data_IF_901984727932
#
_entry.id   IF_901984727932
#
_cell.length_a   1.000
_cell.length_b   1.000
_cell.length_c   1.000
_cell.angle_alpha   90.00
_cell.angle_beta   90.00
_cell.angle_gamma   90.00
#
_symmetry.space_group_name_H-M   'P 1'
#
loop_
_entity.id
_entity.type
_entity.pdbx_description
1 polymer ?
#
# COMPACT_ATOMS: atom_id res chain seq x y z
N UNK A 1 -6.60 7.52 -1.36
CA UNK A 1 -5.25 6.40 -1.94
C UNK A 1 -3.90 7.21 -1.47
N UNK A 2 -2.82 6.24 -0.67
CA UNK A 2 -1.88 7.07 -0.11
C UNK A 2 -0.38 7.57 -1.59
N UNK A 3 -0.23 8.92 -0.68
CA UNK A 3 0.91 9.35 -2.03
C UNK A 3 2.55 8.36 -1.79
N UNK A 4 2.15 7.27 -2.54
CA UNK A 4 3.17 5.97 -2.56
C UNK A 4 4.50 6.98 -3.69
N UNK A 5 5.70 6.87 -3.01
CA UNK A 5 6.70 7.39 -3.50
C UNK A 5 8.15 6.35 -3.65
N UNK A 6 9.04 6.79 -4.55
CA UNK A 6 10.09 5.72 -4.29
C UNK A 6 9.59 4.42 -5.77
N UNK A 7 10.41 3.71 -5.32
CA UNK A 7 9.86 2.01 -6.11
C UNK A 7 8.32 1.97 -6.52
N UNK A 8 7.17 2.35 -4.94
CA UNK A 8 6.29 2.41 -5.17
C UNK A 8 5.35 3.48 -5.74
N UNK A 9 6.23 4.39 -6.42
CA UNK A 9 5.67 5.56 -7.12
C UNK A 9 4.60 4.96 -8.64
N UNK A 10 4.21 4.00 -8.68
CA UNK A 10 3.53 2.69 -9.62
C UNK A 10 2.28 2.99 -9.23
N UNK A 11 2.04 3.06 -7.29
CA UNK A 11 0.95 2.66 -7.28
C UNK A 11 0.25 3.68 -6.43
N UNK A 12 0.96 5.20 -6.88
CA UNK A 12 -0.08 5.97 -6.67
C UNK A 12 -0.77 6.43 -7.80
N UNK A 13 -2.32 6.74 -6.82
CA UNK A 13 -3.58 7.11 -7.66
C UNK A 13 -3.01 8.02 -8.07
N UNK A 14 -4.23 8.42 -9.52
CA UNK A 14 -4.30 10.19 -10.35
C UNK A 14 -4.51 10.78 -9.18
N UNK A 15 -5.44 10.53 -8.00
CA UNK A 15 -5.79 11.60 -7.19
C UNK A 15 -5.47 11.01 -5.54
N UNK A 16 -4.22 10.39 -5.50
CA UNK A 16 -4.04 10.28 -4.41
C UNK A 16 -3.56 11.44 -3.10
N UNK A 17 -3.70 11.57 -2.19
CA UNK A 17 -3.58 12.67 -1.02
C UNK A 17 -2.42 13.08 -1.07
N UNK A 18 -1.74 14.45 -0.70
CA UNK A 18 -0.70 14.36 -0.65
C UNK A 18 -0.03 14.45 0.97
N UNK A 19 0.90 14.84 0.87
CA UNK A 19 1.64 14.78 2.31
C UNK A 19 0.88 15.36 3.49
N UNK A 20 0.44 16.70 2.91
CA UNK A 20 -0.19 17.44 3.56
C UNK A 20 -1.47 17.72 4.22
N UNK A 21 -2.18 17.09 3.05
CA UNK A 21 -3.74 16.55 3.16
C UNK A 21 -3.78 15.51 4.33
N UNK A 22 -2.55 14.21 4.59
CA UNK A 22 -2.89 13.17 5.06
C UNK A 22 -2.45 13.83 6.36
N UNK A 23 -1.56 14.74 7.19
CA UNK A 23 -1.14 15.47 7.84
C UNK A 23 -2.62 16.43 8.62
N UNK A 24 -3.15 17.15 7.75
CA UNK A 24 -4.62 17.95 8.53
C UNK A 24 -5.36 16.75 8.66
N UNK A 25 -6.10 15.89 7.60
CA UNK A 25 -6.61 14.83 8.36
C UNK A 25 -6.11 13.91 9.87
N UNK A 26 -4.91 13.51 10.25
CA UNK A 26 -4.36 13.54 11.20
C UNK A 26 -4.34 14.51 12.41
N UNK A 27 -4.44 15.45 12.01
CA UNK A 27 -4.52 16.78 12.74
C UNK A 27 -5.96 17.29 13.13
N UNK A 28 -6.64 17.22 12.52
CA UNK A 28 -8.37 17.09 12.13
C UNK A 28 -8.95 15.77 13.67
N UNK A 29 -8.58 14.68 13.07
CA UNK A 29 -8.58 13.63 14.33
C UNK A 29 -8.74 13.62 15.69
N UNK A 30 -7.15 14.09 15.92
CA UNK A 30 -6.42 14.47 17.09
C UNK A 30 -7.28 15.48 17.64
N UNK A 31 -7.90 16.96 17.25
CA UNK A 31 -8.50 17.95 17.65
C UNK A 31 -9.94 17.80 17.96
N UNK A 32 -10.92 15.92 17.47
CA UNK A 32 -11.55 15.61 17.72
C UNK A 32 -11.48 14.87 18.75
N UNK A 33 -10.91 14.06 19.41
CA UNK A 33 -10.27 13.08 20.31
C UNK A 33 -10.84 11.67 19.58
N UNK A 34 -10.78 11.46 18.39
CA UNK A 34 -10.30 10.53 17.25
C UNK A 34 -9.10 9.73 17.15
N UNK A 35 -9.07 8.73 17.50
CA UNK A 35 -8.10 7.59 16.86
C UNK A 35 -7.84 6.99 15.75
N UNK A 36 -7.26 6.98 15.36
CA UNK A 36 -6.65 7.10 13.92
C UNK A 36 -6.05 5.81 14.08
N UNK A 37 -6.57 4.16 13.55
CA UNK A 37 -5.68 3.32 13.25
C UNK A 37 -5.93 2.72 11.55
N UNK A 38 -4.10 2.76 11.35
CA UNK A 38 -3.68 2.25 9.40
C UNK A 38 -4.23 1.07 9.97
N UNK A 39 -4.83 0.96 8.57
CA UNK A 39 -5.15 -0.62 7.90
C UNK A 39 -4.26 -0.91 7.25
N UNK A 40 -3.45 -1.68 6.81
CA UNK A 40 -1.96 -1.78 5.73
C UNK A 40 -2.40 -3.34 5.53
N UNK A 41 -2.19 -3.55 4.38
CA UNK A 41 -2.00 -5.10 3.66
C UNK A 41 -0.89 -6.19 3.78
N UNK A 42 -0.47 -6.64 4.44
CA UNK A 42 1.11 -6.96 4.06
C UNK A 42 0.91 -8.35 3.82
N UNK A 43 0.11 -9.79 2.98
CA UNK A 43 0.39 -10.46 2.88
C UNK A 43 -1.35 -10.72 1.79
N UNK A 44 -2.40 -10.70 2.14
CA UNK A 44 -3.62 -10.95 1.18
C UNK A 44 -4.15 -9.62 0.52
N UNK A 45 -4.71 -9.77 0.13
CA UNK A 45 -5.71 -8.60 -0.51
C UNK A 45 -4.51 -7.25 -1.29
N UNK A 46 -3.70 -7.69 -2.14
CA UNK A 46 -2.44 -6.85 -2.62
C UNK A 46 -2.77 -6.76 -3.56
N UNK A 47 -4.34 -6.79 -4.42
CA UNK A 47 -4.60 -7.03 -5.81
C UNK A 47 -3.98 -5.85 -6.43
N UNK A 48 -3.92 -4.17 -5.43
CA UNK A 48 -3.66 -3.49 -5.87
C UNK A 48 -2.05 -2.86 -6.01
N UNK A 49 -1.05 -4.06 -5.17
CA UNK A 49 0.44 -3.97 -5.99
C UNK A 49 0.54 -5.51 -7.06
N UNK A 50 -0.04 -6.55 -6.38
CA UNK A 50 0.70 -7.63 -7.27
C UNK A 50 -0.46 -7.36 -8.85
N UNK A 51 -0.58 -6.67 -9.05
CA UNK A 51 -1.37 -6.61 -10.81
C UNK A 51 -0.30 -6.33 -11.68
N UNK A 52 0.40 -5.48 -11.05
CA UNK A 52 1.51 -4.74 -11.61
C UNK A 52 2.60 -5.48 -12.12
N UNK A 53 2.95 -5.06 -13.59
CA UNK A 53 4.04 -6.21 -13.95
C UNK A 53 5.69 -5.91 -13.38
N UNK A 54 5.92 -4.94 -12.45
CA UNK A 54 6.76 -4.87 -11.90
C UNK A 54 7.04 -6.09 -10.52
N UNK A 55 5.62 -6.48 -10.10
CA UNK A 55 5.83 -7.18 -8.94
C UNK A 55 4.90 -7.98 -9.22
N UNK A 56 4.66 -8.67 -10.29
CA UNK A 56 4.07 -9.71 -10.64
C UNK A 56 5.07 -10.97 -10.06
N UNK A 57 6.53 -11.37 -9.42
CA UNK A 57 7.19 -11.73 -9.23
C UNK A 57 6.81 -12.48 -8.05
N UNK A 58 6.76 -11.78 -7.13
CA UNK A 58 6.16 -11.55 -6.02
C UNK A 58 4.96 -12.58 -5.51
N UNK A 59 4.12 -12.63 -6.54
CA UNK A 59 2.66 -13.55 -6.05
C UNK A 59 2.63 -14.59 -5.73
N UNK A 60 2.60 -15.17 -4.44
CA UNK A 60 2.28 -16.32 -4.19
C UNK A 60 1.91 -17.53 -5.03
N UNK A 61 1.11 -17.40 -6.14
CA UNK A 61 0.69 -18.04 -6.83
C UNK A 61 0.26 -17.14 -8.30
N UNK A 62 1.31 -17.63 -9.46
CA UNK A 62 1.46 -16.16 -10.51
C UNK A 62 0.41 -16.01 -11.40
N UNK A 63 -1.13 -16.81 -11.63
CA UNK A 63 -2.13 -16.63 -12.29
C UNK A 63 -2.95 -15.16 -11.41
N UNK A 64 -2.82 -15.24 -9.91
CA UNK A 64 -2.97 -14.62 -8.85
C UNK A 64 -3.04 -13.55 -8.47
N UNK A 65 -3.34 -12.53 -8.27
CA UNK A 65 -2.73 -11.12 -7.41
C UNK A 65 -3.02 -10.72 -6.37
N UNK A 66 -3.60 -11.65 -5.17
CA UNK A 66 -4.13 -11.52 -4.36
C UNK A 66 -2.98 -11.91 -3.51
N UNK A 67 -2.24 -13.10 -3.34
CA UNK A 67 -1.46 -12.85 -1.93
C UNK A 67 0.21 -12.73 -2.65
N UNK A 68 0.96 -12.18 -1.76
CA UNK A 68 2.37 -12.15 -1.74
C UNK A 68 2.72 -13.52 -1.06
N UNK A 69 3.94 -13.89 -2.31
CA UNK A 69 4.87 -14.89 -1.79
C UNK A 69 6.03 -14.94 -0.84
N UNK A 70 5.55 -15.29 0.54
CA UNK A 70 6.79 -15.14 1.80
C UNK A 70 8.02 -16.11 1.62
N UNK A 71 7.77 -16.74 0.08
CA UNK A 71 9.43 -17.23 0.08
C UNK A 71 10.55 -16.60 -0.56
N UNK A 72 9.61 -15.71 -1.42
CA UNK A 72 10.44 -14.75 -2.18
C UNK A 72 11.36 -13.41 -0.79
N UNK A 73 12.30 -13.28 -0.91
CA UNK A 73 13.10 -12.36 0.02
C UNK A 73 12.31 -10.74 0.07
N UNK A 74 12.37 -10.78 -1.42
CA UNK A 74 12.26 -9.11 -1.83
C UNK A 74 10.51 -8.80 -1.20
N UNK A 75 9.42 -9.99 -0.98
CA UNK A 75 8.59 -9.67 -0.21
C UNK A 75 8.50 -9.22 1.34
N UNK A 76 9.52 -9.50 1.92
CA UNK A 76 10.13 -8.80 3.13
C UNK A 76 10.03 -7.11 3.37
N UNK A 77 10.81 -7.04 2.01
CA UNK A 77 11.32 -5.47 2.18
C UNK A 77 10.08 -4.38 1.37
N UNK A 78 8.87 -5.02 1.13
CA UNK A 78 7.69 -4.16 0.09
C UNK A 78 6.46 -4.13 1.17
#
# INVERSE_FOLDING_TARGET
MFPYEGPLRLLRAKYAYSPSEIKEILHLAGLNELEVIPLVQTFGHMEFVLKHTAFAHLREVGSFPCTLNPHEAESLAL
#
